data_IF_466066483930
#
_entry.id   IF_466066483930
#
_cell.length_a   1.000
_cell.length_b   1.000
_cell.length_c   1.000
_cell.angle_alpha   90.00
_cell.angle_beta   90.00
_cell.angle_gamma   90.00
#
_symmetry.space_group_name_H-M   'P 1'
#
loop_
_entity.id
_entity.type
_entity.pdbx_description
1 polymer ?
#
# COMPACT_ATOMS: atom_id res chain seq x y z
N UNK A 1 23.93 25.48 -9.28
CA UNK A 1 22.77 24.24 -8.89
C UNK A 1 22.39 24.70 -7.26
N UNK A 2 22.03 25.41 -6.80
CA UNK A 2 21.72 25.16 -5.31
C UNK A 2 20.66 23.79 -4.71
N UNK A 3 21.48 23.39 -4.38
CA UNK A 3 21.17 21.99 -3.53
C UNK A 3 20.00 22.15 -2.30
N UNK A 4 19.36 21.46 -1.90
CA UNK A 4 18.02 21.67 -0.76
C UNK A 4 19.09 21.91 0.57
N UNK A 5 19.91 21.35 1.01
CA UNK A 5 21.20 21.72 2.11
C UNK A 5 21.76 22.33 1.94
N UNK A 6 22.50 23.53 2.85
CA UNK A 6 23.18 24.10 2.69
C UNK A 6 24.87 23.34 3.07
N UNK A 7 25.96 23.86 1.84
CA UNK A 7 27.06 22.59 1.59
C UNK A 7 27.53 22.48 3.31
N UNK A 8 27.70 23.34 3.98
CA UNK A 8 27.92 23.54 5.39
C UNK A 8 27.87 22.44 6.13
N UNK A 9 26.01 22.36 6.13
CA UNK A 9 25.39 21.97 6.58
C UNK A 9 25.43 19.88 6.52
N UNK A 10 25.55 19.80 5.36
CA UNK A 10 26.00 18.70 4.45
C UNK A 10 27.86 17.68 4.70
N UNK A 11 28.52 18.53 5.12
CA UNK A 11 29.93 18.55 5.51
C UNK A 11 29.81 17.78 6.60
N UNK A 12 29.62 18.79 7.70
CA UNK A 12 29.08 18.62 9.38
C UNK A 12 28.69 17.07 9.20
N UNK A 13 27.50 16.86 8.63
CA UNK A 13 26.92 15.60 8.80
C UNK A 13 27.32 14.63 8.21
N UNK A 14 28.31 14.75 6.70
CA UNK A 14 29.26 13.92 6.49
C UNK A 14 30.51 13.64 6.97
N UNK A 15 30.69 14.10 7.51
CA UNK A 15 31.84 14.33 8.36
C UNK A 15 33.20 14.51 7.63
N UNK A 16 33.22 15.68 6.53
CA UNK A 16 33.79 15.75 5.28
C UNK A 16 34.19 17.23 5.22
N UNK A 17 34.93 17.97 4.79
CA UNK A 17 35.22 18.94 4.55
C UNK A 17 34.16 19.70 3.25
N UNK A 18 33.86 20.88 3.13
CA UNK A 18 33.11 21.86 2.18
C UNK A 18 33.20 21.69 1.32
N UNK A 19 34.83 21.79 0.71
CA UNK A 19 34.90 21.81 -0.84
C UNK A 19 35.42 20.39 -1.20
N UNK A 20 35.20 19.36 -0.10
CA UNK A 20 34.78 17.54 -1.21
C UNK A 20 33.11 17.79 -0.93
N UNK A 21 32.58 18.23 -0.38
CA UNK A 21 31.08 18.10 -0.65
C UNK A 21 30.69 19.01 -2.20
N UNK A 22 31.32 20.16 -2.16
CA UNK A 22 30.83 21.15 -3.42
C UNK A 22 31.56 20.33 -4.53
N UNK A 23 32.62 19.42 -4.60
CA UNK A 23 32.88 18.12 -5.60
C UNK A 23 32.42 17.46 -6.03
N UNK A 24 31.71 16.61 -4.81
CA UNK A 24 30.38 15.56 -4.76
C UNK A 24 29.16 15.99 -5.47
N UNK A 25 28.84 17.02 -4.98
CA UNK A 25 27.63 17.59 -6.01
C UNK A 25 27.43 18.19 -6.96
N UNK A 26 28.90 18.66 -7.51
CA UNK A 26 29.19 19.10 -8.89
C UNK A 26 29.73 17.82 -10.22
N UNK A 27 29.71 16.73 -9.32
CA UNK A 27 29.99 15.46 -10.05
C UNK A 27 31.80 15.87 -11.03
N UNK A 28 32.88 16.52 -9.74
CA UNK A 28 34.18 16.81 -10.23
C UNK A 28 34.90 15.55 -9.70
N UNK A 29 35.76 15.50 -10.45
CA UNK A 29 37.05 14.33 -9.90
C UNK A 29 37.51 14.68 -8.82
N UNK A 30 38.70 13.36 -8.47
CA UNK A 30 39.71 13.48 -7.18
C UNK A 30 38.68 13.24 -5.86
N UNK A 31 37.33 12.94 -6.03
CA UNK A 31 37.02 12.87 -4.84
C UNK A 31 37.01 10.95 -4.60
N UNK A 32 37.31 10.65 -2.96
CA UNK A 32 37.14 9.29 -2.97
C UNK A 32 35.85 8.41 -2.89
N UNK A 33 35.25 6.98 -3.54
CA UNK A 33 34.24 6.24 -3.37
C UNK A 33 33.97 6.84 -1.97
N UNK A 34 34.44 6.50 -1.10
CA UNK A 34 34.30 6.18 -0.02
C UNK A 34 33.82 7.92 0.71
N UNK A 35 33.95 9.11 0.35
CA UNK A 35 33.58 10.30 0.63
C UNK A 35 32.28 10.51 -0.15
N UNK A 36 32.00 10.14 -1.39
CA UNK A 36 31.00 10.05 -1.98
C UNK A 36 29.65 9.83 -1.17
N UNK A 37 30.02 7.99 -0.70
CA UNK A 37 29.24 7.11 0.00
C UNK A 37 28.63 8.11 1.07
N UNK A 38 29.63 8.67 1.92
CA UNK A 38 29.43 9.69 2.95
C UNK A 38 28.83 10.61 2.55
N UNK A 39 28.97 11.81 1.69
CA UNK A 39 28.13 12.75 1.08
C UNK A 39 26.73 12.11 0.53
N UNK A 40 26.37 10.95 0.45
CA UNK A 40 24.88 10.44 -0.17
C UNK A 40 24.10 9.90 1.36
N UNK A 41 25.05 9.29 2.09
CA UNK A 41 24.09 8.97 3.46
C UNK A 41 23.92 10.46 3.95
N UNK A 42 24.41 11.20 4.38
CA UNK A 42 24.35 12.57 5.12
C UNK A 42 23.14 13.24 4.54
N UNK A 43 22.70 13.22 3.06
CA UNK A 43 22.02 13.65 2.44
C UNK A 43 20.55 13.30 2.92
N UNK A 44 20.63 12.13 2.82
CA UNK A 44 19.74 10.95 3.10
C UNK A 44 19.30 11.39 4.01
N UNK A 45 19.59 11.33 5.28
CA UNK A 45 20.13 11.46 6.86
C UNK A 45 18.80 13.13 7.19
N UNK A 46 19.70 13.91 6.83
CA UNK A 46 19.33 15.32 6.92
C UNK A 46 17.83 15.28 6.13
N UNK A 47 17.28 14.71 4.89
CA UNK A 47 16.17 14.21 4.51
C UNK A 47 15.02 13.89 5.33
N UNK A 48 15.43 12.64 6.32
CA UNK A 48 15.02 12.13 7.13
C UNK A 48 14.47 12.81 8.06
N UNK A 49 15.87 13.88 8.76
CA UNK A 49 15.12 14.44 9.90
C UNK A 49 14.57 15.51 9.40
N UNK A 50 14.35 16.34 8.62
CA UNK A 50 13.36 17.35 7.95
C UNK A 50 12.11 16.75 7.59
N UNK A 51 11.79 15.64 7.30
CA UNK A 51 10.74 14.91 7.33
C UNK A 51 10.26 14.37 8.61
N UNK A 52 10.52 13.93 9.79
CA UNK A 52 10.58 14.39 11.10
C UNK A 52 10.06 15.69 12.06
N UNK A 53 10.93 16.70 10.85
CA UNK A 53 10.65 18.08 12.07
C UNK A 53 9.52 18.86 11.47
N UNK A 54 9.15 18.06 9.84
CA UNK A 54 8.13 19.04 9.54
C UNK A 54 6.95 18.02 9.47
N UNK A 55 6.76 16.44 10.05
CA UNK A 55 5.56 16.16 10.76
C UNK A 55 5.46 16.29 12.59
N UNK A 56 6.44 16.64 12.91
CA UNK A 56 6.35 17.10 14.42
C UNK A 56 4.94 17.94 14.87
N UNK A 57 4.13 16.97 15.09
CA UNK A 57 2.51 17.41 15.58
C UNK A 57 1.58 17.23 14.19
N UNK A 58 2.11 17.00 13.37
CA UNK A 58 0.81 16.52 12.44
C UNK A 58 0.08 14.66 13.08
N UNK A 59 -0.96 15.03 13.24
CA UNK A 59 -1.80 14.50 13.22
C UNK A 59 -2.04 13.59 11.40
N UNK A 60 -2.09 12.15 11.64
CA UNK A 60 -2.42 11.67 10.61
C UNK A 60 -3.65 10.69 10.54
N UNK A 61 -5.22 10.53 9.64
CA UNK A 61 -6.06 9.83 10.03
C UNK A 61 -5.62 8.86 8.96
N UNK A 62 -6.23 7.73 8.65
CA UNK A 62 -6.04 6.79 7.97
C UNK A 62 -7.36 6.06 8.25
N UNK A 63 -8.21 5.55 7.16
CA UNK A 63 -10.00 4.93 7.66
C UNK A 63 -9.57 3.41 6.62
N UNK A 64 -10.41 2.42 7.65
CA UNK A 64 -10.13 1.41 7.12
C UNK A 64 -11.89 0.89 7.26
N UNK A 65 -11.64 0.52 5.99
CA UNK A 65 -13.33 -0.24 5.51
C UNK A 65 -13.03 -1.29 4.55
N UNK A 66 -13.34 -2.27 5.61
CA UNK A 66 -13.42 -3.90 5.44
C UNK A 66 -14.27 -4.66 5.27
N UNK A 67 -14.83 -4.97 4.30
CA UNK A 67 -15.62 -6.57 4.36
C UNK A 67 -14.95 -7.21 4.44
N UNK A 68 -15.47 -8.19 5.59
CA UNK A 68 -14.76 -9.77 6.05
C UNK A 68 -15.01 -10.39 7.49
N UNK A 69 -14.70 -11.58 7.49
CA UNK A 69 -15.13 -11.76 9.21
C UNK A 69 -14.34 -11.33 9.97
N UNK A 70 -14.96 -11.06 11.19
CA UNK A 70 -14.22 -10.71 12.28
C UNK A 70 -12.78 -11.47 12.60
N UNK A 71 -12.48 -12.58 12.21
CA UNK A 71 -11.24 -12.94 12.52
C UNK A 71 -10.05 -12.40 11.51
N UNK A 72 -10.34 -12.28 10.30
CA UNK A 72 -9.93 -11.70 9.15
C UNK A 72 -9.55 -10.05 9.23
N UNK A 73 -10.33 -9.22 9.92
CA UNK A 73 -10.60 -8.25 10.57
C UNK A 73 -9.67 -7.54 11.59
N UNK A 74 -9.50 -8.60 12.60
CA UNK A 74 -8.38 -8.22 13.58
C UNK A 74 -7.22 -8.66 13.41
N UNK A 75 -7.33 -9.91 12.54
CA UNK A 75 -5.46 -9.46 12.33
C UNK A 75 -4.82 -8.43 10.95
N UNK A 76 -5.84 -7.90 10.50
CA UNK A 76 -5.89 -6.43 9.82
C UNK A 76 -5.05 -5.24 10.46
N UNK A 77 -6.66 -5.53 11.55
CA UNK A 77 -6.34 -4.19 12.72
C UNK A 77 -5.02 -4.87 13.50
N UNK A 78 -4.47 -5.63 13.80
CA UNK A 78 -3.18 -5.97 14.69
C UNK A 78 -1.44 -5.79 13.71
N UNK A 79 -1.74 -6.23 12.63
CA UNK A 79 -1.01 -5.63 11.96
C UNK A 79 -1.11 -4.05 11.89
N UNK A 80 -1.56 -3.61 11.40
CA UNK A 80 -2.05 -2.06 10.71
C UNK A 80 -1.48 -1.76 12.21
N UNK A 81 -1.68 -1.87 13.49
CA UNK A 81 -1.52 -1.56 14.87
C UNK A 81 -0.06 -1.24 15.17
N UNK A 82 0.62 -2.70 14.78
CA UNK A 82 2.06 -2.71 15.17
C UNK A 82 3.32 -2.04 14.52
N UNK A 83 2.59 -1.40 13.19
CA UNK A 83 3.29 -0.85 12.22
C UNK A 83 3.49 0.75 12.92
N UNK A 84 2.84 1.06 13.29
CA UNK A 84 2.35 2.69 13.92
C UNK A 84 3.78 2.97 14.65
N UNK A 85 3.85 2.12 15.18
CA UNK A 85 5.66 2.73 16.34
C UNK A 85 6.69 2.95 15.28
N UNK A 86 6.67 2.25 14.34
CA UNK A 86 7.95 2.56 12.80
C UNK A 86 7.68 3.64 12.21
N UNK A 87 6.20 4.69 12.16
CA UNK A 87 6.46 5.24 11.40
C UNK A 87 6.72 7.05 11.89
N UNK A 88 7.93 6.85 11.97
CA UNK A 88 8.64 7.91 13.14
C UNK A 88 8.44 9.57 12.77
N UNK A 89 8.02 9.26 11.59
CA UNK A 89 7.58 10.84 10.57
C UNK A 89 6.14 11.50 11.03
N UNK A 90 5.44 11.28 12.08
CA UNK A 90 3.91 11.44 12.27
C UNK A 90 3.77 10.57 12.96
N UNK A 91 2.52 11.21 13.64
CA UNK A 91 1.24 10.20 14.76
C UNK A 91 -0.11 9.93 13.77
N UNK A 92 0.03 8.72 13.68
CA UNK A 92 -0.96 8.15 12.98
C UNK A 92 -2.16 7.31 13.22
N UNK A 93 -3.02 7.95 13.03
CA UNK A 93 -4.64 7.05 14.20
C UNK A 93 -5.20 6.76 13.00
N UNK A 94 -5.53 5.29 13.55
CA UNK A 94 -6.08 4.17 12.21
C UNK A 94 -7.99 4.42 12.59
N UNK A 95 -9.01 4.30 12.08
CA UNK A 95 -9.94 4.16 12.25
C UNK A 95 -10.46 3.27 11.45
N UNK A 96 -10.97 2.19 11.85
CA UNK A 96 -11.34 0.82 11.34
C UNK A 96 -13.22 0.97 11.32
N UNK A 97 -13.65 0.54 10.39
CA UNK A 97 -15.26 0.02 10.17
C UNK A 97 -15.20 -1.39 9.23
N UNK A 98 -15.23 -2.34 9.81
CA UNK A 98 -15.10 -3.48 9.71
C UNK A 98 -16.82 -4.47 9.76
N UNK A 99 -17.49 -5.15 9.21
CA UNK A 99 -18.36 -5.89 9.22
C UNK A 99 -18.19 -7.11 7.95
N UNK A 100 -18.65 -8.41 8.46
CA UNK A 100 -18.97 -9.70 7.44
C UNK A 100 -19.74 -9.21 6.31
N UNK A 101 -20.42 -8.86 6.13
CA UNK A 101 -21.14 -8.28 4.68
C UNK A 101 -21.59 -6.54 5.19
N UNK A 102 -21.33 -6.11 3.99
CA UNK A 102 -21.20 -4.25 3.98
C UNK A 102 -22.24 -4.56 2.78
N UNK A 103 -23.65 -3.87 2.86
CA UNK A 103 -24.49 -3.58 1.74
C UNK A 103 -23.73 -2.28 0.76
N UNK A 104 -23.71 -2.53 -0.45
CA UNK A 104 -23.12 -1.66 -1.19
C UNK A 104 -23.19 -0.17 -1.24
N UNK A 105 -24.63 0.04 -0.43
CA UNK A 105 -24.53 1.38 -0.99
C UNK A 105 -24.66 1.89 0.71
N UNK A 106 -24.05 1.18 1.38
CA UNK A 106 -23.51 1.61 3.41
C UNK A 106 -21.87 1.89 2.98
N UNK A 107 -21.51 1.05 2.14
CA UNK A 107 -19.60 1.07 1.39
C UNK A 107 -19.87 2.69 1.09
N UNK A 108 -20.55 2.85 0.06
CA UNK A 108 -20.53 4.04 -0.59
C UNK A 108 -21.15 5.44 0.44
N UNK A 109 -22.34 5.08 1.54
CA UNK A 109 -22.70 6.20 2.24
C UNK A 109 -21.48 6.51 3.28
N UNK A 110 -20.21 5.66 3.79
CA UNK A 110 -19.35 5.11 4.54
C UNK A 110 -18.13 6.47 3.54
N UNK A 111 -17.75 5.97 2.59
CA UNK A 111 -16.82 6.47 1.52
C UNK A 111 -16.88 8.17 1.37
N UNK A 112 -18.30 8.32 1.43
CA UNK A 112 -19.00 9.90 1.48
C UNK A 112 -18.42 10.46 2.94
N UNK A 113 -18.68 9.86 4.29
CA UNK A 113 -18.94 10.42 5.29
C UNK A 113 -17.33 10.54 5.62
N UNK A 114 -16.05 9.57 5.12
CA UNK A 114 -14.81 9.85 5.14
C UNK A 114 -13.73 10.62 4.15
N UNK A 115 -15.03 11.03 3.37
CA UNK A 115 -14.78 12.34 2.41
C UNK A 115 -15.12 13.71 3.38
N UNK A 116 -16.54 14.08 3.60
CA UNK A 116 -16.83 14.85 4.17
C UNK A 116 -15.80 15.46 5.34
N UNK A 117 -15.51 13.98 6.37
CA UNK A 117 -14.94 14.38 7.41
C UNK A 117 -13.64 14.45 7.50
N UNK A 118 -12.70 14.31 6.04
CA UNK A 118 -11.41 14.04 5.76
C UNK A 118 -10.81 13.44 6.59
N UNK A 119 -10.03 12.50 5.73
CA UNK A 119 -8.96 11.40 5.62
C UNK A 119 -7.57 12.13 4.90
N UNK A 120 -6.62 11.71 5.27
CA UNK A 120 -5.18 11.30 5.07
C UNK A 120 -4.74 9.85 3.91
N UNK A 121 -5.75 9.36 3.83
CA UNK A 121 -6.14 7.85 2.58
C UNK A 121 -7.06 6.83 3.29
N UNK A 122 -7.44 6.20 2.95
CA UNK A 122 -8.09 4.90 3.03
C UNK A 122 -8.03 3.56 2.31
N UNK A 123 -8.06 2.99 3.49
CA UNK A 123 -7.74 1.25 3.09
C UNK A 123 -8.62 0.64 2.84
N UNK A 124 -9.36 -0.08 1.23
CA UNK A 124 -10.80 -0.60 1.23
C UNK A 124 -10.46 -1.86 0.58
N UNK A 125 -11.19 -3.08 1.37
CA UNK A 125 -11.44 -4.19 0.97
C UNK A 125 -13.31 -3.95 0.49
N UNK A 126 -13.80 -4.31 -0.40
CA UNK A 126 -15.11 -3.96 -0.78
C UNK A 126 -15.21 -4.90 -2.16
N UNK A 127 -16.88 -5.13 -2.74
CA UNK A 127 -16.88 -5.36 -3.98
C UNK A 127 -16.91 -4.60 -4.79
N UNK A 128 -16.30 -5.52 -6.24
CA UNK A 128 -16.00 -4.59 -7.22
C UNK A 128 -17.44 -3.74 -7.95
N UNK A 129 -17.93 -2.82 -7.61
CA UNK A 129 -19.34 -2.23 -8.34
C UNK A 129 -18.93 -1.75 -8.79
N UNK A 130 -20.00 -0.73 -10.01
CA UNK A 130 -19.97 0.61 -10.38
C UNK A 130 -20.18 1.67 -9.38
N UNK A 131 -21.02 1.70 -8.76
CA UNK A 131 -21.34 2.70 -7.50
C UNK A 131 -20.48 2.82 -6.49
N UNK A 132 -19.50 1.83 -6.12
CA UNK A 132 -18.59 1.74 -5.05
C UNK A 132 -17.17 2.28 -6.14
N UNK A 133 -16.63 2.25 -7.12
CA UNK A 133 -15.85 2.45 -8.11
C UNK A 133 -15.98 3.82 -8.64
N UNK A 134 -17.39 4.13 -8.57
CA UNK A 134 -17.58 5.88 -8.33
C UNK A 134 -17.13 6.69 -7.29
N UNK A 135 -17.36 6.23 -6.12
CA UNK A 135 -17.58 6.48 -4.80
C UNK A 135 -15.83 6.38 -4.77
N UNK A 136 -14.94 5.65 -4.88
CA UNK A 136 -13.50 5.48 -5.08
C UNK A 136 -13.30 6.95 -6.02
N UNK A 137 -13.19 6.91 -7.09
CA UNK A 137 -12.92 8.06 -7.84
C UNK A 137 -13.09 9.45 -7.03
N UNK A 138 -14.18 10.06 -6.84
CA UNK A 138 -14.73 10.62 -6.00
C UNK A 138 -14.11 11.11 -4.61
N UNK A 139 -13.15 9.74 -3.81
CA UNK A 139 -12.28 9.70 -2.77
C UNK A 139 -11.07 11.14 -3.56
N UNK A 140 -10.25 9.86 -4.34
CA UNK A 140 -9.52 10.70 -5.14
C UNK A 140 -9.44 11.85 -5.79
N UNK A 141 -10.13 12.37 -6.33
CA UNK A 141 -10.31 13.70 -6.79
C UNK A 141 -10.74 14.61 -5.64
N UNK A 142 -10.84 14.13 -4.50
CA UNK A 142 -11.11 15.02 -3.28
C UNK A 142 -9.88 14.94 -2.49
N UNK A 143 -8.55 14.59 -3.36
CA UNK A 143 -7.23 14.65 -2.35
C UNK A 143 -6.99 13.49 -1.79
N UNK A 144 -7.66 12.46 -1.53
CA UNK A 144 -7.91 11.38 -0.21
C UNK A 144 -7.71 10.15 -1.44
N UNK A 145 -5.84 9.71 -1.34
CA UNK A 145 -5.52 8.62 -1.91
C UNK A 145 -6.45 7.30 -1.03
N UNK A 146 -6.49 6.39 -2.20
CA UNK A 146 -7.53 4.99 -1.85
C UNK A 146 -6.52 3.95 -2.34
N UNK A 147 -5.87 2.82 -1.29
CA UNK A 147 -5.19 1.67 -1.62
C UNK A 147 -6.36 0.53 -1.47
N UNK A 148 -6.35 -0.30 -1.96
CA UNK A 148 -7.68 -1.22 -1.97
C UNK A 148 -6.47 -2.96 -1.96
N UNK A 149 -7.22 -3.19 -0.54
CA UNK A 149 -6.33 -4.67 -0.73
C UNK A 149 -7.35 -6.26 -0.30
N UNK A 150 -6.26 -7.17 -0.35
CA UNK A 150 -6.97 -8.06 -0.52
C UNK A 150 -7.29 -8.42 -1.76
N UNK A 151 -8.52 -7.77 -2.04
CA UNK A 151 -9.02 -7.59 -3.49
C UNK A 151 -9.16 -6.57 -4.38
N UNK A 152 -9.09 -6.17 -5.52
CA UNK A 152 -9.36 -5.09 -6.00
C UNK A 152 -10.69 -4.92 -6.31
N UNK A 153 -10.50 -3.24 -6.53
CA UNK A 153 -11.39 -2.62 -7.72
C UNK A 153 -10.97 -1.88 -8.44
N UNK A 154 -10.74 -2.60 -9.95
CA UNK A 154 -10.20 -2.76 -11.15
C UNK A 154 -11.12 -1.26 -12.01
N UNK A 155 -10.17 -0.52 -12.47
CA UNK A 155 -10.92 0.43 -13.39
C UNK A 155 -10.92 2.26 -12.28
N UNK A 156 -10.21 2.05 -11.35
CA UNK A 156 -10.12 3.15 -10.63
C UNK A 156 -9.09 3.75 -10.31
N UNK A 157 -9.50 5.45 -10.21
CA UNK A 157 -8.12 6.31 -9.71
C UNK A 157 -7.32 5.61 -8.53
N UNK A 158 -7.57 4.58 -7.54
CA UNK A 158 -7.08 4.39 -6.54
C UNK A 158 -5.09 4.21 -6.95
N UNK A 159 -4.44 5.08 -5.60
CA UNK A 159 -3.62 5.25 -5.64
C UNK A 159 -2.39 3.51 -5.72
N UNK A 160 -2.89 2.23 -5.32
CA UNK A 160 -2.20 1.07 -5.84
C UNK A 160 -3.39 -0.41 -5.27
N UNK A 161 -2.72 -1.23 -5.27
CA UNK A 161 -4.01 -2.61 -4.98
C UNK A 161 -2.23 -3.25 -3.90
N UNK A 162 -2.67 -3.72 -2.61
CA UNK A 162 -1.50 -4.46 -1.60
C UNK A 162 -2.32 -6.05 -1.35
N UNK A 163 -1.95 -6.91 -2.59
CA UNK A 163 -2.67 -8.38 -2.20
C UNK A 163 -2.04 -9.11 -2.85
N UNK A 164 -2.83 -10.00 -3.28
CA UNK A 164 -2.14 -11.82 -4.06
C UNK A 164 -2.25 -11.13 -5.38
N UNK A 165 -1.19 -12.19 -6.27
CA UNK A 165 -1.85 -12.24 -7.21
C UNK A 165 -2.69 -13.04 -7.27
N UNK A 166 -3.73 -12.89 -7.78
CA UNK A 166 -5.03 -13.69 -7.55
C UNK A 166 -5.24 -14.97 -8.93
N UNK A 167 -4.75 -14.35 -10.09
CA UNK A 167 -4.28 -15.54 -11.17
C UNK A 167 -3.49 -15.98 -11.15
N UNK A 168 -2.07 -15.64 -11.12
CA UNK A 168 -0.73 -16.67 -10.70
C UNK A 168 -1.24 -17.60 -9.70
N UNK A 169 -1.85 -17.14 -8.19
CA UNK A 169 -2.49 -18.28 -7.36
C UNK A 169 -2.84 -19.67 -8.28
N UNK A 170 -4.11 -19.06 -8.81
CA UNK A 170 -4.96 -19.64 -9.38
C UNK A 170 -4.34 -20.93 -10.33
N UNK A 171 -3.32 -20.20 -10.98
CA UNK A 171 -2.39 -21.15 -12.12
C UNK A 171 -1.18 -22.04 -11.45
N UNK A 172 -1.07 -21.18 -10.02
CA UNK A 172 0.05 -22.41 -9.30
C UNK A 172 -0.94 -23.00 -8.82
N UNK A 173 -2.36 -23.15 -7.82
CA UNK A 173 -2.93 -24.19 -7.64
C UNK A 173 -3.35 -25.21 -8.17
N UNK A 174 -3.97 -25.24 -9.60
CA UNK A 174 -3.97 -25.90 -11.03
C UNK A 174 -2.80 -26.73 -10.80
N UNK A 175 -1.56 -26.19 -10.77
CA UNK A 175 -0.29 -27.28 -11.70
C UNK A 175 -0.30 -28.01 -10.22
N UNK A 176 -0.46 -27.64 -9.13
CA UNK A 176 0.41 -28.30 -8.14
C UNK A 176 -1.14 -29.73 -7.86
N UNK A 177 -2.03 -29.25 -8.02
CA UNK A 177 -3.16 -29.65 -8.11
C UNK A 177 -3.03 -31.07 -9.34
N UNK A 178 -2.82 -31.14 -10.65
CA UNK A 178 -2.20 -31.83 -11.68
C UNK A 178 -1.56 -32.98 -11.83
N UNK A 179 0.00 -32.41 -10.73
CA UNK A 179 0.66 -32.93 -10.62
C UNK A 179 0.24 -33.65 -9.48
N UNK A 180 0.08 -33.86 -8.36
CA UNK A 180 -0.62 -34.76 -7.02
C UNK A 180 -1.90 -35.88 -8.08
N UNK A 181 -2.41 -35.64 -9.28
CA UNK A 181 -3.70 -36.08 -9.70
C UNK A 181 -2.56 -37.33 -10.45
N UNK A 182 -1.52 -37.15 -11.11
CA UNK A 182 -0.98 -38.34 -11.90
C UNK A 182 -1.37 -39.36 -12.80
N UNK A 183 -1.61 -38.60 -13.76
CA UNK A 183 -2.52 -39.54 -14.75
C UNK A 183 -4.05 -39.95 -14.79
N UNK A 184 -4.45 -39.74 -13.27
CA UNK A 184 -5.45 -40.54 -12.64
C UNK A 184 -6.73 -39.75 -13.03
N UNK A 185 -7.70 -40.11 -13.97
CA UNK A 185 -8.98 -39.31 -13.99
C UNK A 185 -9.77 -38.62 -13.02
N UNK A 186 -10.47 -37.31 -12.51
CA UNK A 186 -10.92 -37.64 -11.53
C UNK A 186 -11.60 -36.14 -11.09
N UNK A 187 -12.76 -35.81 -10.07
CA UNK A 187 -13.67 -34.58 -10.22
C UNK A 187 -13.11 -34.10 -9.51
N UNK A 188 -12.73 -32.56 -9.94
CA UNK A 188 -11.97 -31.50 -8.79
C UNK A 188 -13.36 -30.67 -8.18
N UNK A 189 -13.42 -30.76 -6.81
CA UNK A 189 -14.69 -29.63 -6.30
C UNK A 189 -13.89 -28.38 -6.06
N UNK A 190 -13.68 -27.55 -6.89
CA UNK A 190 -13.12 -25.76 -6.08
C UNK A 190 -14.59 -24.97 -5.12
N UNK A 191 -14.08 -25.28 -4.03
CA UNK A 191 -15.07 -24.24 -3.49
C UNK A 191 -14.91 -22.64 -3.43
N UNK A 192 -15.63 -21.81 -3.61
CA UNK A 192 -15.53 -20.51 -3.24
C UNK A 192 -16.43 -19.50 -2.19
N UNK A 193 -16.47 -18.45 -1.44
CA UNK A 193 -17.19 -17.99 -0.04
C UNK A 193 -18.43 -17.35 -1.01
N UNK A 194 -17.83 -16.40 -2.00
CA UNK A 194 -18.32 -15.95 -2.66
C UNK A 194 -17.86 -15.34 -3.71
N UNK A 195 -19.07 -14.52 -4.82
CA UNK A 195 -18.57 -14.85 -6.10
C UNK A 195 -18.34 -12.66 -6.30
N UNK A 196 -18.57 -11.94 -5.38
CA UNK A 196 -18.73 -10.88 -5.63
C UNK A 196 -17.40 -9.88 -5.13
N UNK A 197 -16.30 -10.82 -5.27
CA UNK A 197 -15.00 -10.02 -4.92
C UNK A 197 -14.30 -10.48 -6.22
N UNK A 198 -13.64 -9.26 -6.48
CA UNK A 198 -12.77 -9.46 -7.74
C UNK A 198 -11.76 -10.34 -7.65
N UNK A 199 -10.96 -10.78 -7.31
CA UNK A 199 -9.51 -11.36 -6.18
C UNK A 199 -10.07 -12.93 -6.11
N UNK A 200 -11.60 -12.93 -5.65
CA UNK A 200 -11.91 -14.63 -5.63
C UNK A 200 -12.29 -15.11 -7.11
N UNK A 201 -12.68 -14.30 -7.82
CA UNK A 201 -13.27 -14.48 -9.10
C UNK A 201 -11.81 -14.99 -10.20
N UNK A 202 -10.95 -13.64 -9.75
CA UNK A 202 -9.68 -14.03 -11.05
C UNK A 202 -9.10 -15.32 -10.81
N UNK A 203 -9.18 -15.71 -9.07
CA UNK A 203 -8.26 -17.23 -8.72
C UNK A 203 -8.97 -18.16 -9.19
N UNK A 204 -10.24 -18.36 -8.96
CA UNK A 204 -11.17 -19.00 -9.72
C UNK A 204 -11.16 -19.85 -11.13
N UNK A 205 -11.34 -18.66 -11.81
CA UNK A 205 -11.14 -18.74 -13.35
C UNK A 205 -10.01 -19.16 -14.18
N UNK A 206 -8.93 -18.50 -13.35
CA UNK A 206 -7.49 -18.70 -13.93
C UNK A 206 -7.21 -20.57 -12.99
N UNK A 207 -7.75 -20.79 -11.83
CA UNK A 207 -7.61 -21.75 -11.07
C UNK A 207 -8.36 -23.28 -12.64
N UNK A 208 -10.19 -22.91 -13.16
CA UNK A 208 -10.09 -23.72 -13.84
C UNK A 208 -9.49 -23.73 -15.38
N UNK A 209 -9.25 -22.68 -16.25
CA UNK A 209 -8.74 -22.29 -17.38
C UNK A 209 -7.11 -22.74 -17.43
N UNK A 210 -7.19 -23.65 -16.52
CA UNK A 210 -5.72 -24.09 -16.32
C UNK A 210 -5.04 -25.46 -15.98
N UNK A 211 -6.41 -26.23 -15.27
CA UNK A 211 -6.96 -27.38 -15.26
C UNK A 211 -7.46 -28.83 -16.37
N UNK A 212 -8.01 -27.91 -17.24
CA UNK A 212 -8.47 -27.78 -18.63
C UNK A 212 -7.78 -28.02 -19.50
#
# INVERSE_FOLDING_TARGET
MTHRFPIKEIARQAGVGTATVDRVLNGRDHVSPQSRLRVAAAIKELTAQEGQLAARGRRLFFDFVTEAPHRFAREVRTAAEAVLPHIGSAVCRLRFFTQDTIEDDDVVQMLNRIQKRGSHGVCLKARDRPKIRAAVDRLVAAGIPVVTHVTDIGGTARLTYVGLDNAGAGRTAAYLMARGLTGQAGTVLATRRHSAFLGEGERHLSFIDRLV
#
